data_IF_906266230567
#
_entry.id   IF_906266230567
#
_cell.length_a   1.000
_cell.length_b   1.000
_cell.length_c   1.000
_cell.angle_alpha   90.00
_cell.angle_beta   90.00
_cell.angle_gamma   90.00
#
_symmetry.space_group_name_H-M   'P 1'
#
loop_
_entity.id
_entity.type
_entity.pdbx_description
1 polymer ?
#
# COMPACT_ATOMS: atom_id res chain seq x y z
N UNK A 1 -7.51 0.46 -18.44
CA UNK A 1 -7.06 1.82 -18.79
C UNK A 1 -8.55 2.65 -18.73
N UNK A 2 -9.58 1.63 -18.56
CA UNK A 2 -10.89 2.56 -18.93
C UNK A 2 -10.93 3.07 -17.12
N UNK A 3 -10.48 2.59 -16.50
CA UNK A 3 -10.63 3.00 -15.08
C UNK A 3 -9.83 4.31 -14.49
N UNK A 4 -8.93 4.37 -15.44
CA UNK A 4 -7.73 5.63 -15.42
C UNK A 4 -7.93 6.72 -13.96
N UNK A 5 -7.15 7.38 -13.78
CA UNK A 5 -7.66 8.70 -12.77
C UNK A 5 -6.44 9.52 -12.59
N UNK A 6 -6.46 10.43 -12.63
CA UNK A 6 -5.26 11.46 -11.81
C UNK A 6 -5.84 11.99 -10.72
N UNK A 7 -5.54 12.38 -9.36
CA UNK A 7 -6.14 13.39 -8.65
C UNK A 7 -5.51 14.13 -8.00
N UNK A 8 -5.91 15.31 -7.72
CA UNK A 8 -5.08 16.88 -7.44
C UNK A 8 -5.87 16.66 -5.38
N UNK A 9 -5.16 17.21 -4.77
CA UNK A 9 -5.64 17.92 -3.59
C UNK A 9 -4.66 19.13 -3.37
N UNK A 10 -5.59 20.36 -2.85
CA UNK A 10 -4.83 21.57 -2.55
C UNK A 10 -4.70 21.23 -1.53
N UNK A 11 -3.54 21.40 -1.28
CA UNK A 11 -2.34 21.36 0.33
C UNK A 11 -2.61 22.36 0.92
N UNK A 12 -2.91 23.67 0.05
CA UNK A 12 -2.88 25.04 0.86
C UNK A 12 -4.25 25.56 1.82
N UNK A 13 -4.11 26.23 2.63
CA UNK A 13 -5.04 26.37 3.12
C UNK A 13 -6.27 27.90 2.28
N UNK A 14 -5.56 28.19 1.33
CA UNK A 14 -6.96 28.75 0.77
C UNK A 14 -7.33 27.78 -0.52
N UNK A 15 -8.11 28.63 -1.02
CA UNK A 15 -8.97 28.12 -2.49
C UNK A 15 -7.94 28.06 -3.58
N UNK A 16 -7.40 27.20 -4.58
CA UNK A 16 -6.52 27.39 -5.45
C UNK A 16 -7.68 27.46 -6.85
N UNK A 17 -7.20 28.58 -7.64
CA UNK A 17 -8.07 28.87 -9.03
C UNK A 17 -7.46 28.00 -10.07
N UNK A 18 -7.99 26.78 -10.46
CA UNK A 18 -7.10 25.82 -11.68
C UNK A 18 -8.26 26.40 -13.11
N UNK A 19 -8.72 27.52 -13.38
CA UNK A 19 -8.94 28.13 -14.77
C UNK A 19 -8.33 28.24 -15.75
N UNK A 20 -8.27 27.19 -16.83
CA UNK A 20 -7.63 27.11 -17.90
C UNK A 20 -6.60 26.78 -17.65
N UNK A 21 -6.18 25.80 -16.80
CA UNK A 21 -4.69 25.28 -16.21
C UNK A 21 -4.36 24.04 -17.03
N UNK A 22 -3.75 23.42 -17.77
CA UNK A 22 -4.50 22.39 -19.05
C UNK A 22 -2.62 21.68 -18.73
N UNK A 23 -2.80 20.60 -19.21
CA UNK A 23 -1.54 19.77 -19.66
C UNK A 23 -0.62 19.92 -21.03
N UNK A 24 0.59 19.79 -20.80
CA UNK A 24 0.83 20.34 -21.52
C UNK A 24 2.08 18.89 -22.13
N UNK A 25 2.04 17.77 -21.52
CA UNK A 25 2.61 16.49 -21.87
C UNK A 25 1.74 15.50 -20.75
N UNK A 26 1.63 14.36 -21.60
CA UNK A 26 1.03 13.33 -20.77
C UNK A 26 -0.62 13.27 -21.42
N UNK A 27 -1.74 13.19 -20.81
CA UNK A 27 -3.06 13.35 -21.09
C UNK A 27 -3.63 14.69 -21.91
N UNK A 28 -4.56 14.74 -22.50
CA UNK A 28 -4.92 15.77 -23.09
C UNK A 28 -6.54 16.89 -22.29
N UNK A 29 -6.40 17.25 -21.45
CA UNK A 29 -7.28 18.34 -20.40
C UNK A 29 -6.71 19.48 -20.75
N UNK A 30 -8.20 20.18 -20.21
CA UNK A 30 -7.66 22.06 -19.94
C UNK A 30 -8.88 22.09 -18.81
N UNK A 31 -8.71 22.22 -17.67
CA UNK A 31 -10.14 23.01 -16.83
C UNK A 31 -10.74 23.87 -16.62
N UNK A 32 -11.76 23.58 -17.09
CA UNK A 32 -12.89 24.49 -17.52
C UNK A 32 -12.81 26.52 -16.40
N UNK A 33 -12.98 26.96 -17.16
CA UNK A 33 -13.46 28.63 -16.49
C UNK A 33 -14.29 28.01 -15.43
N UNK A 34 -14.08 29.18 -14.09
CA UNK A 34 -14.49 28.72 -12.65
C UNK A 34 -14.00 27.40 -12.17
N UNK A 35 -13.01 26.62 -12.00
CA UNK A 35 -12.68 25.33 -11.78
C UNK A 35 -12.10 25.87 -10.44
N UNK A 36 -12.68 26.16 -9.34
CA UNK A 36 -11.98 26.68 -8.11
C UNK A 36 -11.47 25.07 -6.80
N UNK A 37 -10.87 24.87 -6.86
CA UNK A 37 -10.32 23.95 -5.72
C UNK A 37 -10.53 24.69 -4.47
N UNK A 38 -11.23 24.03 -3.28
CA UNK A 38 -10.94 24.85 -2.12
C UNK A 38 -10.04 24.14 -0.98
N UNK A 39 -9.69 24.42 0.28
CA UNK A 39 -8.56 24.04 0.59
C UNK A 39 -9.04 22.92 1.05
N UNK A 40 -7.87 21.57 1.29
CA UNK A 40 -7.74 20.34 1.54
C UNK A 40 -9.34 19.70 0.97
N UNK A 41 -9.79 20.03 -0.46
CA UNK A 41 -10.63 19.16 -1.32
C UNK A 41 -9.77 18.83 -1.86
N UNK A 42 -10.29 17.42 -2.80
CA UNK A 42 -10.40 17.02 -3.93
C UNK A 42 -10.67 17.26 -5.22
N UNK A 43 -10.12 16.68 -6.24
CA UNK A 43 -10.56 17.00 -7.50
C UNK A 43 -9.91 15.77 -8.38
N UNK A 44 -10.53 14.79 -9.32
CA UNK A 44 -10.37 14.11 -10.15
C UNK A 44 -10.95 14.42 -11.45
N UNK A 45 -9.45 13.50 -12.10
CA UNK A 45 -9.78 14.12 -13.84
C UNK A 45 -10.31 11.66 -14.08
N UNK A 46 -10.92 11.81 -14.73
CA UNK A 46 -11.15 10.33 -15.02
C UNK A 46 -11.38 10.07 -16.40
N UNK A 47 -10.68 9.12 -16.99
CA UNK A 47 -10.60 8.46 -18.33
C UNK A 47 -11.77 7.95 -18.65
N UNK A 48 -12.78 7.51 -18.32
CA UNK A 48 -14.50 7.24 -18.60
C UNK A 48 -15.08 7.26 -17.76
N UNK A 49 -16.07 8.50 -16.99
CA UNK A 49 -16.41 8.53 -16.17
C UNK A 49 -17.52 7.08 -15.46
N UNK A 50 -18.25 6.96 -16.27
CA UNK A 50 -19.12 5.68 -16.33
C UNK A 50 -18.41 4.55 -16.08
N UNK A 51 -17.20 4.14 -16.44
CA UNK A 51 -16.52 3.27 -16.08
C UNK A 51 -15.85 3.35 -14.87
N UNK A 52 -15.42 4.32 -14.42
CA UNK A 52 -15.38 4.58 -13.41
C UNK A 52 -15.86 4.72 -12.32
N UNK A 53 -17.66 5.47 -12.25
CA UNK A 53 -18.43 5.16 -11.43
C UNK A 53 -19.36 4.08 -11.61
N UNK A 54 -19.15 3.26 -12.44
CA UNK A 54 -19.33 1.69 -12.19
C UNK A 54 -18.56 0.89 -10.88
N UNK A 55 -17.71 1.61 -10.63
CA UNK A 55 -16.39 0.99 -9.73
C UNK A 55 -16.05 1.41 -8.48
N UNK A 56 -16.49 2.54 -8.58
CA UNK A 56 -16.29 3.57 -7.41
C UNK A 56 -17.34 4.40 -6.62
N UNK A 57 -18.46 3.99 -7.80
CA UNK A 57 -19.80 4.74 -7.06
C UNK A 57 -19.50 6.40 -7.74
N UNK A 58 -20.47 6.78 -7.49
CA UNK A 58 -20.92 8.71 -8.00
C UNK A 58 -20.05 9.29 -7.09
N UNK A 59 -18.88 10.11 -7.70
CA UNK A 59 -17.54 10.57 -6.86
C UNK A 59 -18.59 11.54 -6.28
N UNK A 60 -18.01 11.85 -5.06
CA UNK A 60 -18.61 13.08 -3.83
C UNK A 60 -17.97 14.01 -4.16
N UNK A 61 -17.00 14.12 -4.97
CA UNK A 61 -15.11 15.39 -4.99
C UNK A 61 -16.02 16.02 -6.76
N UNK A 62 -15.37 17.14 -6.92
CA UNK A 62 -15.18 17.68 -8.39
C UNK A 62 -14.98 16.99 -9.47
N UNK A 63 -15.19 16.36 -10.56
CA UNK A 63 -14.74 15.39 -11.52
C UNK A 63 -14.79 15.24 -12.76
N UNK A 64 -14.24 15.35 -13.85
CA UNK A 64 -13.97 15.76 -14.93
C UNK A 64 -13.57 14.49 -15.82
N UNK A 65 -13.53 15.03 -17.15
CA UNK A 65 -13.16 13.69 -17.88
C UNK A 65 -12.20 14.19 -18.95
N UNK A 66 -11.27 13.57 -18.71
CA UNK A 66 -9.71 13.78 -20.10
C UNK A 66 -9.49 13.13 -20.77
N UNK A 67 -8.89 13.22 -22.04
CA UNK A 67 -8.65 12.42 -23.12
C UNK A 67 -7.79 11.86 -23.33
N UNK A 68 -7.07 10.89 -24.17
CA UNK A 68 -5.86 10.43 -23.88
C UNK A 68 -5.66 8.96 -23.05
N UNK A 69 -4.67 8.37 -23.05
CA UNK A 69 -4.76 7.40 -21.58
C UNK A 69 -3.15 7.43 -20.95
N UNK A 70 -3.44 6.89 -19.83
CA UNK A 70 -1.83 7.28 -18.75
C UNK A 70 -0.84 5.99 -19.78
N UNK A 71 0.12 6.07 -19.75
CA UNK A 71 0.94 4.79 -20.21
C UNK A 71 0.90 4.11 -19.06
N UNK A 72 0.66 2.77 -19.37
CA UNK A 72 1.29 1.41 -18.26
C UNK A 72 3.16 1.50 -17.56
N UNK A 73 3.58 1.95 -18.55
CA UNK A 73 5.27 1.77 -18.62
C UNK A 73 5.47 2.96 -18.24
N UNK A 74 5.05 4.03 -17.66
CA UNK A 74 5.47 5.54 -17.17
C UNK A 74 5.32 6.88 -18.16
N UNK A 75 5.18 7.87 -17.81
CA UNK A 75 4.72 9.13 -18.51
C UNK A 75 5.07 10.55 -17.89
N UNK A 76 5.55 11.25 -18.80
CA UNK A 76 5.61 12.74 -18.32
C UNK A 76 4.75 13.45 -17.90
N UNK A 77 4.41 13.70 -17.05
CA UNK A 77 2.97 14.91 -16.67
C UNK A 77 3.66 16.06 -16.94
N UNK A 78 2.90 16.69 -17.36
CA UNK A 78 3.42 18.61 -17.12
C UNK A 78 2.10 19.21 -17.12
N UNK A 79 2.03 19.95 -16.32
CA UNK A 79 0.94 20.54 -16.16
C UNK A 79 1.15 22.57 -16.20
N UNK A 80 0.65 23.08 -16.93
CA UNK A 80 1.02 24.79 -16.93
C UNK A 80 -0.50 25.71 -16.59
N UNK A 81 -0.33 26.98 -16.19
CA UNK A 81 -1.59 27.69 -16.29
C UNK A 81 -1.48 28.57 -17.53
N UNK A 82 -2.70 29.94 -17.55
CA UNK A 82 -2.95 30.20 -18.73
C UNK A 82 -1.28 30.95 -19.25
N UNK A 83 -0.84 31.45 -18.12
CA UNK A 83 0.75 32.24 -18.64
C UNK A 83 1.84 31.44 -19.30
N UNK A 84 1.35 29.75 -19.18
CA UNK A 84 2.48 29.07 -19.75
C UNK A 84 3.53 28.99 -18.27
N UNK A 85 3.15 29.55 -17.49
CA UNK A 85 3.88 29.06 -15.91
C UNK A 85 3.51 27.55 -15.53
N UNK A 86 4.74 27.29 -15.24
CA UNK A 86 4.56 25.47 -14.64
C UNK A 86 4.01 25.62 -13.46
N UNK A 87 2.92 24.32 -13.27
CA UNK A 87 2.95 23.91 -12.22
C UNK A 87 3.16 22.50 -11.70
N UNK A 88 3.24 21.56 -12.54
CA UNK A 88 3.48 19.98 -12.43
C UNK A 88 4.19 19.65 -13.34
N UNK A 89 5.58 19.04 -12.66
CA UNK A 89 6.46 18.19 -13.84
C UNK A 89 6.55 17.27 -13.43
N UNK A 90 6.69 16.11 -13.64
CA UNK A 90 7.43 14.84 -13.31
C UNK A 90 6.92 13.77 -14.20
N UNK A 91 7.81 12.91 -13.75
CA UNK A 91 7.70 11.55 -14.98
C UNK A 91 7.76 10.05 -13.82
N UNK A 92 6.15 9.67 -14.12
CA UNK A 92 6.21 8.71 -13.16
C UNK A 92 6.34 7.40 -13.77
N UNK A 93 6.81 6.00 -13.28
CA UNK A 93 7.46 4.98 -14.24
C UNK A 93 6.75 3.86 -13.13
N UNK A 94 6.63 2.62 -13.55
CA UNK A 94 6.11 1.26 -13.20
C UNK A 94 7.49 0.07 -12.71
N UNK A 95 8.46 0.76 -13.07
CA UNK A 95 9.67 -0.29 -12.43
C UNK A 95 10.70 0.81 -11.35
N UNK A 96 11.32 0.17 -10.40
CA UNK A 96 12.53 0.11 -9.47
C UNK A 96 13.46 1.43 -9.81
N UNK A 97 13.42 2.64 -9.56
CA UNK A 97 13.03 2.52 -8.08
C UNK A 97 11.32 3.38 -7.88
N UNK A 98 10.51 2.95 -8.74
CA UNK A 98 9.12 3.66 -8.65
C UNK A 98 8.65 2.65 -7.93
N UNK A 99 7.28 2.92 -7.18
CA UNK A 99 6.95 1.38 -6.76
C UNK A 99 6.28 0.88 -7.87
N UNK A 100 6.93 -0.99 -7.94
CA UNK A 100 6.01 -1.63 -9.17
C UNK A 100 4.75 -2.25 -8.90
N UNK A 101 4.09 -2.45 -7.78
CA UNK A 101 3.02 -3.00 -7.70
C UNK A 101 1.82 -1.54 -7.95
N UNK A 102 2.04 -0.54 -8.22
CA UNK A 102 1.29 -0.01 -9.39
C UNK A 102 0.98 -0.24 -10.77
N UNK A 103 1.76 -1.50 -10.86
CA UNK A 103 1.62 -2.24 -12.60
C UNK A 103 0.79 -3.46 -12.08
N UNK A 104 -0.75 -3.91 -12.59
CA UNK A 104 -0.94 -4.60 -12.82
C UNK A 104 -2.31 -5.41 -11.28
N UNK A 105 -1.84 -4.92 -10.54
CA UNK A 105 -2.46 -5.07 -9.25
C UNK A 105 -3.39 -4.26 -8.85
N UNK A 106 -3.53 -2.90 -9.09
CA UNK A 106 -4.59 -2.03 -9.45
C UNK A 106 -4.56 -1.15 -8.08
N UNK A 107 -3.51 -0.94 -7.69
CA UNK A 107 -3.04 0.11 -6.78
C UNK A 107 -2.91 1.59 -7.09
N UNK A 108 -3.07 3.09 -6.77
CA UNK A 108 -2.73 3.73 -7.10
C UNK A 108 -1.61 4.42 -6.90
N UNK A 109 -0.79 5.31 -7.87
CA UNK A 109 0.57 5.72 -6.81
C UNK A 109 0.09 7.32 -6.03
N UNK A 110 0.44 6.79 -5.14
CA UNK A 110 0.16 8.05 -3.89
C UNK A 110 1.60 9.14 -3.68
N UNK A 111 1.32 10.25 -4.00
CA UNK A 111 3.03 11.11 -3.46
C UNK A 111 2.80 11.55 -2.31
N UNK A 112 3.40 11.36 -1.04
CA UNK A 112 3.75 11.21 0.17
C UNK A 112 4.97 11.65 0.71
N UNK A 113 5.85 12.59 -0.57
CA UNK A 113 6.92 12.68 0.07
C UNK A 113 6.95 14.43 -0.33
N UNK A 114 8.15 15.20 -0.62
CA UNK A 114 8.55 16.50 -0.74
C UNK A 114 8.31 16.85 -2.32
N UNK A 115 9.19 15.80 -2.67
CA UNK A 115 9.92 16.07 -5.00
C UNK A 115 9.18 15.21 -5.67
N UNK A 116 8.08 15.64 -6.12
CA UNK A 116 7.46 14.82 -7.14
C UNK A 116 8.46 14.07 -8.00
N UNK A 117 9.68 14.63 -8.21
CA UNK A 117 10.74 13.70 -9.30
C UNK A 117 11.88 12.71 -8.68
N UNK A 118 11.46 12.73 -7.48
CA UNK A 118 12.15 11.80 -6.61
C UNK A 118 11.26 10.83 -6.20
N UNK A 119 11.55 9.65 -6.75
CA UNK A 119 10.73 8.12 -6.75
C UNK A 119 10.52 7.20 -4.90
N UNK A 120 11.40 7.95 -4.67
CA UNK A 120 10.88 7.79 -3.07
C UNK A 120 10.01 8.64 -2.31
N UNK A 121 9.85 9.76 -2.79
CA UNK A 121 8.75 10.66 -2.34
C UNK A 121 7.10 10.10 -3.08
N UNK A 122 6.89 9.08 -3.34
CA UNK A 122 5.76 8.05 -4.32
C UNK A 122 5.88 6.59 -3.18
N UNK A 123 4.33 6.02 -2.71
CA UNK A 123 3.80 5.13 -2.46
C UNK A 123 3.01 5.07 -3.19
N UNK A 124 2.97 3.35 -3.13
CA UNK A 124 1.39 2.98 -3.61
C UNK A 124 0.28 2.81 -2.77
N UNK A 125 -0.91 3.20 -2.78
CA UNK A 125 -2.36 2.80 -2.26
C UNK A 125 -1.91 2.03 -1.72
N UNK A 126 -2.75 1.82 -0.35
CA UNK A 126 -2.88 0.62 0.83
C UNK A 126 -4.35 0.03 -0.01
N UNK A 127 -5.43 0.70 -0.53
CA UNK A 127 -6.30 0.25 -0.66
C UNK A 127 -6.27 -0.41 -2.74
N UNK A 128 -6.40 -1.70 -2.75
CA UNK A 128 -6.55 -1.88 -4.44
C UNK A 128 -7.68 -1.07 -5.02
N UNK A 129 -7.56 -0.12 -6.02
CA UNK A 129 -7.97 0.57 -6.46
C UNK A 129 -7.82 2.07 -6.37
N UNK A 130 -7.63 2.31 -5.17
CA UNK A 130 -7.16 3.94 -4.92
C UNK A 130 -7.81 4.30 -3.74
N UNK A 131 -7.44 5.06 -2.97
CA UNK A 131 -8.63 6.22 -2.48
C UNK A 131 -9.48 7.27 -2.96
N UNK A 132 -9.96 7.08 -4.71
CA UNK A 132 -10.41 8.42 -4.97
C UNK A 132 -11.41 9.50 -4.89
N UNK A 133 -11.04 10.29 -4.92
CA UNK A 133 -11.78 11.09 -3.80
C UNK A 133 -11.64 11.64 -1.98
N UNK A 134 -10.96 10.93 -1.91
CA UNK A 134 -10.62 10.41 -0.36
C UNK A 134 -9.48 10.24 0.25
N UNK A 135 -8.72 10.92 1.44
CA UNK A 135 -7.24 10.64 2.02
C UNK A 135 -6.90 9.41 2.05
N UNK A 136 -6.05 9.12 1.51
CA UNK A 136 -5.40 7.51 1.79
C UNK A 136 -5.19 7.10 3.21
N UNK A 137 -5.98 5.83 2.98
CA UNK A 137 -6.33 5.00 3.99
C UNK A 137 -4.86 4.18 4.65
N UNK A 138 -4.57 4.92 6.04
CA UNK A 138 -3.28 4.64 6.93
C UNK A 138 -3.41 3.12 7.04
N UNK A 139 -4.81 2.70 7.50
CA UNK A 139 -4.58 1.11 8.28
C UNK A 139 -6.07 0.84 7.51
N UNK A 140 -6.42 -0.67 7.21
CA UNK A 140 -7.67 -1.17 6.36
C UNK A 140 -8.00 -2.29 7.35
N UNK A 141 -9.53 -2.47 8.16
CA UNK A 141 -9.59 -3.38 8.63
C UNK A 141 -9.92 -4.49 8.18
N UNK A 142 -9.43 -6.22 8.46
CA UNK A 142 -9.62 -7.20 7.51
C UNK A 142 -11.42 -7.57 6.50
N UNK A 143 -12.29 -6.75 7.35
CA UNK A 143 -13.48 -6.31 6.93
C UNK A 143 -13.59 -5.87 5.43
N UNK A 144 -13.26 -4.77 5.96
CA UNK A 144 -13.10 -4.00 4.21
C UNK A 144 -11.69 -4.65 3.21
N UNK A 145 -10.76 -5.16 3.72
CA UNK A 145 -9.83 -5.71 2.94
C UNK A 145 -10.31 -6.99 1.87
N UNK A 146 -11.11 -7.64 3.00
CA UNK A 146 -11.61 -8.79 2.34
C UNK A 146 -12.95 -8.50 1.26
N UNK A 147 -13.58 -7.01 1.16
CA UNK A 147 -14.98 -6.91 0.36
C UNK A 147 -13.79 -6.03 -1.03
N UNK A 148 -12.92 -5.69 -0.67
CA UNK A 148 -12.14 -5.02 -1.96
C UNK A 148 -11.36 -6.63 -2.54
N UNK A 149 -10.85 -7.54 -2.20
CA UNK A 149 -10.34 -8.70 -2.67
C UNK A 149 -11.41 -9.18 -3.20
N UNK A 150 -12.72 -9.04 -2.97
CA UNK A 150 -13.54 -9.80 -3.52
C UNK A 150 -13.34 -10.98 -2.72
N UNK A 151 -13.02 -11.35 -1.60
CA UNK A 151 -12.88 -12.79 -1.30
C UNK A 151 -13.91 -12.96 0.69
N UNK A 152 -14.18 -14.20 0.71
CA UNK A 152 -15.04 -14.12 1.94
C UNK A 152 -14.80 -13.56 3.37
N UNK A 153 -15.76 -12.78 3.77
CA UNK A 153 -15.08 -12.27 5.14
C UNK A 153 -15.44 -13.61 6.18
N UNK A 154 -15.16 -14.26 6.37
CA UNK A 154 -14.83 -15.63 7.29
C UNK A 154 -13.34 -15.49 7.53
N UNK A 155 -12.62 -15.27 8.27
CA UNK A 155 -11.34 -15.46 8.85
C UNK A 155 -10.51 -16.69 8.51
N UNK A 156 -11.62 -17.65 8.75
CA UNK A 156 -10.91 -19.10 8.39
C UNK A 156 -10.96 -19.56 7.08
N UNK A 157 -11.76 -18.73 6.26
CA UNK A 157 -11.90 -19.07 4.60
C UNK A 157 -10.69 -19.05 3.82
N UNK A 158 -10.03 -19.80 2.73
CA UNK A 158 -9.41 -20.10 2.03
C UNK A 158 -9.74 -19.87 0.82
N UNK A 159 -9.56 -18.88 -0.11
CA UNK A 159 -10.67 -18.66 -0.88
C UNK A 159 -9.89 -19.46 -2.50
N UNK A 160 -8.23 -19.29 -2.55
CA UNK A 160 -7.56 -19.30 -3.72
C UNK A 160 -7.09 -21.01 -2.85
N UNK A 161 -7.21 -21.65 -1.98
CA UNK A 161 -6.61 -23.33 -1.74
C UNK A 161 -5.74 -23.73 -1.53
N UNK A 162 -4.81 -22.40 -0.86
CA UNK A 162 -3.00 -22.83 -0.85
C UNK A 162 -2.85 -23.26 0.69
N UNK A 163 -4.05 -23.32 1.44
CA UNK A 163 -4.39 -23.54 2.86
C UNK A 163 -4.09 -22.79 4.18
N UNK A 164 -3.59 -21.36 3.27
CA UNK A 164 -3.43 -20.16 4.15
C UNK A 164 -4.64 -19.70 4.22
N UNK A 165 -5.08 -18.99 5.41
CA UNK A 165 -6.21 -18.60 5.65
C UNK A 165 -6.55 -17.11 4.87
N UNK A 166 -7.91 -16.38 4.83
CA UNK A 166 -7.54 -14.64 4.16
C UNK A 166 -6.75 -14.26 4.93
N UNK A 167 -7.28 -14.77 6.45
CA UNK A 167 -6.89 -13.60 7.75
C UNK A 167 -5.26 -13.30 7.80
N UNK A 168 -4.60 -14.70 7.73
CA UNK A 168 -3.33 -14.78 7.60
C UNK A 168 -2.97 -13.79 6.45
N UNK A 169 -3.48 -14.21 5.48
CA UNK A 169 -2.87 -13.38 4.25
C UNK A 169 -2.79 -11.98 4.20
N UNK A 170 -4.04 -11.26 4.63
CA UNK A 170 -4.61 -10.03 5.05
C UNK A 170 -3.42 -9.59 6.00
N UNK A 171 -3.07 -9.85 7.29
CA UNK A 171 -1.51 -10.19 8.16
C UNK A 171 -0.20 -10.34 7.42
N UNK A 172 -0.29 -10.32 6.26
CA UNK A 172 0.93 -11.10 5.78
C UNK A 172 1.27 -10.03 4.54
N UNK A 173 0.20 -9.79 3.73
CA UNK A 173 -0.12 -8.56 2.98
C UNK A 173 -0.14 -9.39 1.29
N UNK A 174 -0.30 -11.17 1.52
CA UNK A 174 -0.62 -11.43 0.14
C UNK A 174 -1.71 -11.98 -0.81
N UNK A 175 -1.76 -11.82 -1.59
CA UNK A 175 -2.70 -11.69 -2.53
C UNK A 175 -3.56 -12.97 -2.54
N UNK A 176 -5.32 -12.66 -1.63
CA UNK A 176 -6.33 -13.61 -1.26
C UNK A 176 -6.66 -14.67 -2.60
N UNK A 177 -6.68 -13.91 -3.71
CA UNK A 177 -6.99 -14.89 -4.88
C UNK A 177 -5.34 -15.79 -5.62
N UNK A 178 -4.61 -15.58 -5.12
CA UNK A 178 -3.59 -16.26 -6.03
C UNK A 178 -2.61 -17.46 -4.99
N UNK A 179 -3.09 -18.48 -5.05
CA UNK A 179 -2.43 -19.42 -4.32
C UNK A 179 -0.80 -19.86 -4.76
N UNK A 180 -0.14 -18.93 -5.27
CA UNK A 180 1.25 -18.92 -5.95
C UNK A 180 2.18 -17.92 -4.09
N UNK A 181 1.03 -16.90 -4.20
CA UNK A 181 1.88 -16.06 -2.76
C UNK A 181 1.23 -16.16 -2.15
N UNK A 182 1.36 -17.69 -1.99
CA UNK A 182 1.07 -18.03 -0.43
C UNK A 182 2.48 -17.65 0.47
N UNK A 183 2.17 -16.80 1.71
CA UNK A 183 2.84 -16.21 2.85
C UNK A 183 4.07 -16.92 3.53
N UNK A 184 4.47 -17.47 3.97
CA UNK A 184 5.73 -18.29 4.42
C UNK A 184 6.83 -17.10 5.91
N UNK A 185 6.20 -17.80 7.30
CA UNK A 185 7.46 -17.10 7.83
C UNK A 185 8.80 -18.26 8.28
N UNK A 186 9.96 -17.88 7.96
CA UNK A 186 11.04 -18.85 7.97
C UNK A 186 11.73 -18.38 9.62
N UNK A 187 12.41 -19.43 10.06
CA UNK A 187 13.04 -19.05 11.53
C UNK A 187 14.66 -19.80 11.00
N UNK A 188 15.89 -19.31 11.83
CA UNK A 188 17.02 -19.59 11.77
C UNK A 188 17.43 -18.86 12.57
N UNK A 189 18.87 -19.34 13.08
CA UNK A 189 20.43 -19.07 13.98
C UNK A 189 21.14 -18.07 12.97
N UNK A 190 21.10 -16.79 13.62
CA UNK A 190 21.85 -15.83 13.48
C UNK A 190 22.83 -15.86 14.37
N UNK A 191 24.26 -15.31 14.40
CA UNK A 191 25.41 -15.34 15.09
C UNK A 191 25.42 -13.86 14.87
N UNK A 192 25.07 -13.16 16.90
CA UNK A 192 25.51 -11.96 16.78
C UNK A 192 26.04 -11.71 18.44
N UNK A 193 27.45 -10.76 17.88
CA UNK A 193 28.12 -10.27 18.99
C UNK A 193 28.81 -11.67 19.27
N UNK A 194 28.84 -12.51 18.64
CA UNK A 194 29.70 -14.19 18.80
C UNK A 194 28.54 -15.12 19.85
N UNK A 195 27.55 -14.65 20.16
CA UNK A 195 26.26 -15.71 20.40
C UNK A 195 25.71 -16.07 19.09
N UNK A 196 24.75 -17.08 19.50
CA UNK A 196 23.94 -17.05 18.52
C UNK A 196 22.55 -17.47 19.24
N UNK A 197 21.46 -17.06 18.31
CA UNK A 197 20.47 -16.81 19.26
C UNK A 197 19.28 -17.07 17.66
N UNK A 198 18.07 -17.60 18.05
CA UNK A 198 16.83 -17.75 17.11
C UNK A 198 15.94 -16.88 16.45
N UNK A 199 15.97 -16.66 15.39
CA UNK A 199 14.93 -15.85 14.24
C UNK A 199 13.92 -16.00 14.09
N UNK A 200 13.04 -15.68 13.66
CA UNK A 200 12.11 -15.37 12.89
C UNK A 200 11.41 -14.27 12.07
N UNK A 201 11.47 -14.86 10.55
CA UNK A 201 11.58 -13.82 9.40
C UNK A 201 10.24 -14.10 9.04
N UNK A 202 9.32 -12.69 8.63
CA UNK A 202 8.21 -13.04 8.06
C UNK A 202 7.69 -11.60 7.50
N UNK A 203 6.87 -12.24 6.41
CA UNK A 203 6.32 -10.54 5.62
C UNK A 203 5.17 -9.64 6.88
N UNK A 204 5.20 -8.84 6.67
CA UNK A 204 3.70 -7.64 7.46
C UNK A 204 3.35 -6.93 6.58
N UNK A 205 1.64 -6.97 6.13
CA UNK A 205 0.77 -6.03 5.50
C UNK A 205 1.28 -4.93 6.44
N UNK A 206 1.26 -3.12 6.14
CA UNK A 206 2.05 -2.34 7.05
C UNK A 206 0.83 -1.78 6.82
N UNK A 207 -0.42 -2.03 6.24
CA UNK A 207 -2.06 -1.42 6.14
C UNK A 207 -3.19 -2.42 6.99
N UNK A 208 -2.27 -3.33 7.22
CA UNK A 208 -3.42 -4.27 8.89
C UNK A 208 -3.30 -3.05 9.66
N UNK A 209 -4.67 -3.09 10.34
CA UNK A 209 -5.59 -2.17 11.36
C UNK A 209 -4.51 -2.59 12.70
N UNK A 210 -4.77 -4.40 12.45
CA UNK A 210 -3.58 -4.52 13.82
C UNK A 210 -2.39 -5.54 13.43
N UNK A 211 -1.69 -5.34 14.44
CA UNK A 211 -0.26 -6.33 14.22
C UNK A 211 -0.39 -7.71 14.52
N UNK A 212 0.36 -8.28 14.17
CA UNK A 212 1.03 -10.15 14.77
C UNK A 212 1.95 -9.16 15.76
N UNK A 213 1.32 -10.43 16.62
CA UNK A 213 2.30 -10.30 18.07
C UNK A 213 3.26 -12.00 17.80
N UNK A 214 4.67 -11.44 18.02
CA UNK A 214 5.21 -12.93 18.46
C UNK A 214 5.10 -14.04 19.28
N UNK A 215 4.63 -14.52 19.80
CA UNK A 215 4.54 -15.35 20.90
C UNK A 215 5.55 -16.54 21.14
N UNK A 216 5.87 -16.89 22.34
CA UNK A 216 6.48 -18.73 22.21
C UNK A 216 6.16 -19.52 23.34
N UNK A 217 6.42 -20.37 23.10
CA UNK A 217 6.56 -21.65 23.96
C UNK A 217 6.89 -22.54 24.37
N UNK A 218 7.10 -23.29 25.22
CA UNK A 218 8.14 -24.60 25.39
C UNK A 218 7.46 -26.06 25.79
N UNK A 219 6.00 -25.77 25.28
CA UNK A 219 5.74 -27.15 25.67
C UNK A 219 4.37 -27.24 24.63
N UNK A 220 4.32 -26.43 23.37
CA UNK A 220 2.98 -26.26 22.50
C UNK A 220 1.63 -26.16 23.12
N UNK A 221 1.68 -25.88 24.47
CA UNK A 221 0.12 -25.43 24.95
C UNK A 221 0.11 -23.90 25.75
N UNK A 222 1.06 -24.16 26.51
CA UNK A 222 1.39 -22.84 27.31
C UNK A 222 2.20 -21.76 26.39
N UNK A 223 1.32 -20.70 26.27
CA UNK A 223 2.03 -19.42 25.09
C UNK A 223 2.06 -18.69 26.03
N UNK A 224 3.05 -17.29 25.79
CA UNK A 224 4.38 -16.72 26.45
C UNK A 224 3.66 -15.85 25.36
N UNK A 225 3.28 -14.00 26.04
CA UNK A 225 3.06 -12.95 25.54
C UNK A 225 4.15 -11.92 26.05
N UNK A 226 5.13 -12.03 25.62
CA UNK A 226 6.20 -11.17 26.22
C UNK A 226 6.74 -10.32 25.28
N UNK A 227 6.77 -8.93 25.35
CA UNK A 227 7.41 -7.97 24.01
C UNK A 227 9.12 -7.86 24.16
N UNK A 228 9.43 -7.92 25.37
CA UNK A 228 10.44 -8.13 26.12
C UNK A 228 11.16 -9.28 25.79
N UNK A 229 11.01 -10.52 25.52
CA UNK A 229 11.58 -11.42 25.18
C UNK A 229 11.95 -11.35 23.80
N UNK A 230 11.63 -10.40 23.01
CA UNK A 230 11.98 -10.58 21.35
C UNK A 230 12.48 -8.75 21.07
N UNK A 231 13.58 -8.81 20.17
CA UNK A 231 14.04 -7.53 19.79
C UNK A 231 13.33 -7.50 17.97
N UNK A 232 13.24 -6.80 17.20
CA UNK A 232 13.12 -6.41 15.75
C UNK A 232 14.86 -5.90 15.40
N UNK A 233 14.99 -7.39 14.96
CA UNK A 233 16.64 -7.07 14.33
C UNK A 233 16.33 -5.98 13.15
N UNK A 234 15.49 -6.78 12.23
CA UNK A 234 15.34 -5.76 10.63
C UNK A 234 13.89 -5.67 10.44
N UNK A 235 13.58 -4.68 9.51
CA UNK A 235 12.22 -4.37 9.18
C UNK A 235 12.43 -3.71 7.42
N UNK A 236 12.27 -4.63 6.46
CA UNK A 236 12.55 -3.99 5.25
C UNK A 236 11.40 -3.41 4.70
N UNK A 237 10.78 -2.28 4.60
CA UNK A 237 9.78 -2.20 3.28
C UNK A 237 10.01 -2.58 1.96
N UNK A 238 9.57 -3.01 1.31
CA UNK A 238 9.21 -3.87 0.15
C UNK A 238 8.90 -2.76 -0.92
N UNK A 239 8.19 -1.96 -0.51
CA UNK A 239 7.47 -0.53 -1.73
C UNK A 239 6.11 -1.35 -2.26
N UNK A 240 5.62 -2.47 -1.53
CA UNK A 240 4.68 -2.88 -2.61
C UNK A 240 3.52 -2.81 -0.83
N UNK A 241 3.77 -2.22 0.13
CA UNK A 241 2.76 -2.17 1.09
C UNK A 241 2.94 -3.24 2.32
N UNK A 242 4.18 -3.99 2.16
CA UNK A 242 4.54 -5.25 3.03
C UNK A 242 5.86 -4.63 3.45
N UNK A 243 6.48 -5.70 4.16
CA UNK A 243 7.58 -5.66 5.12
C UNK A 243 8.10 -6.57 5.24
N UNK A 244 9.51 -7.43 4.71
CA UNK A 244 9.94 -8.21 5.43
C UNK A 244 10.62 -7.93 7.36
N UNK A 245 10.17 -8.67 7.97
CA UNK A 245 10.05 -8.17 9.33
C UNK A 245 10.94 -9.51 10.24
N UNK A 246 12.13 -9.25 10.41
CA UNK A 246 12.72 -10.33 11.18
C UNK A 246 13.07 -10.18 13.10
N UNK A 247 12.55 -11.02 13.67
CA UNK A 247 12.30 -10.70 15.08
C UNK A 247 13.67 -11.59 16.09
N UNK A 248 14.08 -11.40 16.84
CA UNK A 248 15.21 -12.25 17.11
C UNK A 248 14.73 -12.53 18.95
N UNK A 249 14.96 -13.32 19.31
CA UNK A 249 14.78 -14.20 20.59
C UNK A 249 15.47 -13.82 21.37
N UNK A 250 15.09 -13.03 22.19
CA UNK A 250 16.81 -12.45 23.32
C UNK A 250 17.76 -13.37 24.67
N UNK A 251 17.06 -14.63 24.25
CA UNK A 251 17.49 -15.57 24.73
C UNK A 251 18.60 -16.26 23.91
N UNK A 252 20.26 -15.99 24.38
CA UNK A 252 20.95 -17.04 23.62
C UNK A 252 20.68 -18.48 23.90
N UNK A 253 21.07 -19.04 22.80
CA UNK A 253 21.38 -20.69 22.27
C UNK A 253 22.90 -20.82 22.79
N UNK A 254 22.66 -21.88 23.83
CA UNK A 254 23.70 -22.36 24.66
C UNK A 254 23.23 -23.72 25.14
N UNK A 255 23.82 -24.53 25.92
CA UNK A 255 24.13 -25.69 26.40
C UNK A 255 22.67 -26.11 27.44
N UNK A 256 22.24 -24.94 28.21
CA UNK A 256 20.89 -25.28 28.42
C UNK A 256 19.63 -25.40 28.31
N UNK A 257 19.99 -24.69 26.64
CA UNK A 257 18.61 -23.83 25.51
C UNK A 257 17.92 -25.62 25.78
N UNK A 258 16.61 -25.19 25.94
CA UNK A 258 15.32 -25.96 25.74
C UNK A 258 14.70 -25.86 24.30
N UNK A 259 14.09 -26.77 23.79
CA UNK A 259 13.27 -26.79 22.82
C UNK A 259 12.05 -25.47 22.74
N UNK A 260 11.93 -24.61 22.08
CA UNK A 260 10.95 -23.09 21.83
C UNK A 260 10.57 -22.97 20.72
N UNK A 261 9.41 -23.00 20.62
CA UNK A 261 8.61 -22.94 19.68
C UNK A 261 7.72 -21.40 19.60
N UNK A 262 8.00 -20.59 18.38
CA UNK A 262 6.96 -19.46 18.22
C UNK A 262 5.67 -19.58 17.61
N UNK A 263 4.96 -19.08 17.64
CA UNK A 263 3.80 -18.41 16.61
C UNK A 263 3.74 -17.06 16.60
N UNK A 264 3.41 -16.39 15.40
CA UNK A 264 2.40 -15.35 15.28
C UNK A 264 0.76 -15.74 15.52
N UNK A 265 0.55 -14.22 16.37
CA UNK A 265 -0.52 -14.41 17.07
C UNK A 265 -1.28 -13.24 16.92
N UNK A 266 -2.23 -12.90 16.66
CA UNK A 266 -3.52 -11.51 16.40
C UNK A 266 -4.80 -12.12 17.15
N UNK A 267 -5.07 -10.89 18.61
CA UNK A 267 -5.95 -10.70 19.10
C UNK A 267 -7.00 -10.46 18.13
#
# INVERSE_FOLDING_TARGET
DDYEFIEFLNTDSSPIDLSNVHFKKGINFAFPENTILAAGEYLLLVRDRKAFESRYGASVVQTFEYTGRLSNDGEHLQLINSDSELIIDFIYNDQLPWPEAADGEGKSLVFTGKVQNDPSSWEQSRVRGGSPGEAEVKTVTYSEWATLNSVSGDPQADDDGDTVSNYLEYHFGSDPGLAADAPFADTNVQKIGGASYLTLSFPRNLSAESAMEVQFSFDLKTWISESKSFEIVSSTDNGDGTAEVTVRYLRAIDNESKKVFFRLFVN
#
